data_IF_064830598242
#
_entry.id   IF_064830598242
#
_cell.length_a   1.000
_cell.length_b   1.000
_cell.length_c   1.000
_cell.angle_alpha   90.00
_cell.angle_beta   90.00
_cell.angle_gamma   90.00
#
_symmetry.space_group_name_H-M   'P 1'
#
loop_
_entity.id
_entity.type
_entity.pdbx_description
1 polymer ?
#
# COMPACT_ATOMS: atom_id res chain seq x y z
N UNK A 1 3.08 8.48 0.54
CA UNK A 1 1.43 8.54 1.08
C UNK A 1 1.59 9.89 1.56
N UNK A 2 0.68 10.58 1.19
CA UNK A 2 0.28 12.01 2.24
C UNK A 2 -1.05 11.82 2.13
N UNK A 3 -1.65 12.81 3.27
CA UNK A 3 -2.63 13.13 3.19
C UNK A 3 -3.22 14.21 3.64
N UNK A 4 -4.08 14.66 3.19
CA UNK A 4 -5.23 15.63 3.52
C UNK A 4 -6.26 16.29 4.14
N UNK A 5 -7.19 16.69 4.63
CA UNK A 5 -8.05 16.95 5.66
C UNK A 5 -9.48 17.00 5.19
N UNK A 6 -10.67 16.96 5.68
CA UNK A 6 -11.38 18.22 5.05
C UNK A 6 -12.71 17.16 6.72
N UNK A 7 -13.18 18.88 7.26
CA UNK A 7 -14.05 18.60 8.31
C UNK A 7 -15.74 19.02 7.71
N UNK A 8 -15.89 20.10 6.87
CA UNK A 8 -16.67 19.89 6.28
C UNK A 8 -16.88 19.40 4.95
N UNK A 9 -17.26 18.02 4.97
CA UNK A 9 -18.03 16.90 3.99
C UNK A 9 -17.21 17.22 2.61
N UNK A 10 -15.85 17.85 2.50
CA UNK A 10 -14.84 17.63 1.52
C UNK A 10 -15.64 19.17 0.34
N UNK A 11 -15.52 20.30 1.25
CA UNK A 11 -16.04 21.51 0.56
C UNK A 11 -15.26 22.33 0.75
N UNK A 12 -14.19 21.97 1.36
CA UNK A 12 -12.62 22.48 1.66
C UNK A 12 -11.79 21.32 2.26
N UNK A 13 -10.53 21.49 1.89
CA UNK A 13 -9.40 20.58 1.96
C UNK A 13 -7.95 21.63 2.78
N UNK A 14 -7.25 20.81 3.48
CA UNK A 14 -6.44 21.62 3.86
C UNK A 14 -5.18 21.71 2.87
N UNK A 15 -4.80 22.56 2.71
CA UNK A 15 -3.21 23.22 1.53
C UNK A 15 -2.24 22.16 2.46
N UNK A 16 -1.83 22.27 3.05
CA UNK A 16 -0.45 21.69 3.58
C UNK A 16 -0.77 20.11 4.04
N UNK A 17 -0.42 19.32 3.43
CA UNK A 17 -0.52 18.11 3.39
C UNK A 17 0.32 17.38 4.66
N UNK A 18 -0.04 16.13 5.00
CA UNK A 18 0.87 15.75 5.82
C UNK A 18 1.76 14.23 5.35
N UNK A 19 2.74 13.73 5.16
CA UNK A 19 3.48 12.85 4.88
C UNK A 19 2.79 11.37 6.15
N UNK A 20 2.42 10.46 5.74
CA UNK A 20 1.55 9.73 6.86
C UNK A 20 2.28 7.89 6.44
N UNK A 21 3.04 7.75 5.70
CA UNK A 21 3.77 6.53 5.18
C UNK A 21 5.22 7.19 5.53
N UNK A 22 5.86 6.25 6.07
CA UNK A 22 7.49 6.25 6.77
C UNK A 22 7.67 6.46 5.81
N UNK A 23 9.08 7.36 5.96
CA UNK A 23 10.30 8.29 5.27
C UNK A 23 10.79 6.96 4.02
N UNK A 24 11.23 5.85 4.67
CA UNK A 24 12.11 5.07 4.15
C UNK A 24 10.93 4.35 3.05
N UNK A 25 9.88 4.59 2.93
CA UNK A 25 9.43 4.03 1.87
C UNK A 25 9.05 4.87 1.20
N UNK A 26 9.94 4.60 0.24
CA UNK A 26 10.34 5.63 -1.12
C UNK A 26 9.38 5.54 -2.33
N UNK A 27 8.72 4.22 -3.08
CA UNK A 27 8.07 4.56 -3.58
C UNK A 27 6.49 3.84 -3.35
N UNK A 28 5.55 4.28 -3.20
CA UNK A 28 4.07 4.11 -3.35
C UNK A 28 3.15 3.95 -4.09
N UNK A 29 2.06 3.14 -3.96
CA UNK A 29 1.29 3.28 -5.56
C UNK A 29 -0.05 2.29 -4.61
N UNK A 30 -1.41 2.42 -5.85
CA UNK A 30 -2.79 2.25 -5.18
C UNK A 30 -2.95 2.33 -3.66
N UNK A 31 -3.10 3.85 -2.99
CA UNK A 31 -3.33 4.08 -1.97
C UNK A 31 -4.70 3.92 -2.00
N UNK A 32 -5.59 3.20 -0.74
CA UNK A 32 -7.17 3.74 -0.78
C UNK A 32 -7.10 3.54 1.02
N UNK A 33 -8.24 4.17 1.28
CA UNK A 33 -8.48 5.41 2.91
C UNK A 33 -9.85 4.71 3.19
N UNK A 34 -9.92 4.14 4.19
CA UNK A 34 -11.40 4.29 4.84
C UNK A 34 -11.31 4.89 6.22
N UNK A 35 -12.80 5.43 6.54
CA UNK A 35 -12.30 5.86 7.93
C UNK A 35 -13.91 5.87 8.45
N UNK A 36 -13.29 5.84 10.03
CA UNK A 36 -14.43 5.57 10.77
C UNK A 36 -15.08 6.84 11.45
N UNK A 37 -14.70 6.95 12.93
CA UNK A 37 -15.19 8.31 13.52
C UNK A 37 -13.83 9.23 13.63
N UNK A 38 -14.91 10.29 13.58
CA UNK A 38 -13.49 11.30 13.44
C UNK A 38 -12.13 11.39 13.38
N UNK A 39 -11.73 11.66 12.80
CA UNK A 39 -9.63 11.26 13.81
C UNK A 39 -9.36 9.74 13.18
N UNK A 40 -10.06 8.79 13.08
CA UNK A 40 -9.81 7.55 12.76
C UNK A 40 -9.94 6.81 11.53
N UNK A 41 -8.44 6.60 11.09
CA UNK A 41 -8.42 5.90 9.54
C UNK A 41 -7.35 5.02 9.58
N UNK A 42 -7.79 4.23 8.34
CA UNK A 42 -6.80 3.28 8.14
C UNK A 42 -6.49 3.49 6.34
N UNK A 43 -5.26 3.06 6.13
CA UNK A 43 -4.58 3.78 4.52
C UNK A 43 -3.84 2.33 4.25
N UNK A 44 -4.51 1.98 3.40
CA UNK A 44 -3.51 0.89 2.39
C UNK A 44 -2.81 1.30 1.13
N UNK A 45 -1.38 1.08 0.84
CA UNK A 45 -0.81 1.19 0.35
C UNK A 45 0.42 0.25 -0.80
N UNK A 46 0.59 -0.15 -1.63
CA UNK A 46 1.83 -0.91 -2.01
C UNK A 46 2.80 -0.25 -2.37
N UNK A 47 4.11 -0.46 -1.31
CA UNK A 47 4.85 0.16 -1.17
C UNK A 47 6.33 -0.01 -1.14
N UNK A 48 7.65 0.57 -1.40
CA UNK A 48 8.93 -0.22 -1.37
C UNK A 48 9.90 0.59 -0.83
N UNK A 49 10.75 0.04 -0.04
CA UNK A 49 11.63 0.73 1.05
C UNK A 49 13.26 0.67 -0.03
N UNK A 50 13.44 0.31 -1.34
CA UNK A 50 14.64 -0.01 -2.21
C UNK A 50 14.97 1.25 -2.58
N UNK A 51 15.66 2.48 -1.40
CA UNK A 51 16.23 3.50 -1.65
C UNK A 51 17.01 3.58 -2.69
N UNK A 52 17.84 2.30 -2.45
CA UNK A 52 18.97 1.87 -2.88
C UNK A 52 18.91 2.21 -4.50
N UNK A 53 17.57 2.17 -5.01
CA UNK A 53 17.84 1.88 -6.40
C UNK A 53 17.51 3.08 -6.55
N UNK A 54 17.43 4.47 -6.32
CA UNK A 54 17.05 5.72 -6.69
C UNK A 54 17.85 6.66 -7.36
N UNK A 55 17.88 6.60 -8.24
CA UNK A 55 18.44 7.22 -9.43
C UNK A 55 19.56 6.44 -10.17
N UNK A 56 19.78 5.03 -9.97
CA UNK A 56 19.97 3.77 -10.84
C UNK A 56 19.05 3.90 -12.19
N UNK A 57 19.68 3.27 -12.88
CA UNK A 57 18.89 3.13 -14.18
C UNK A 57 17.91 1.74 -14.04
N UNK A 58 16.30 3.12 -14.21
CA UNK A 58 14.48 2.21 -14.79
C UNK A 58 14.77 1.38 -15.63
N UNK A 59 13.62 0.86 -16.01
CA UNK A 59 13.60 0.17 -16.71
C UNK A 59 13.77 0.57 -18.47
N UNK A 60 13.64 1.83 -18.52
CA UNK A 60 13.31 3.01 -20.13
C UNK A 60 14.90 3.50 -19.98
N UNK A 61 15.63 3.05 -18.91
CA UNK A 61 17.24 3.60 -19.53
C UNK A 61 17.55 4.91 -18.23
N UNK A 62 16.59 5.91 -17.83
CA UNK A 62 17.05 6.90 -16.90
C UNK A 62 17.05 6.72 -15.73
N UNK A 63 17.24 7.51 -14.82
CA UNK A 63 17.14 7.55 -13.48
C UNK A 63 15.99 7.56 -12.65
N UNK A 64 16.02 6.62 -11.65
CA UNK A 64 14.61 6.08 -11.50
C UNK A 64 14.38 7.14 -10.34
N UNK A 65 13.32 7.57 -9.87
CA UNK A 65 12.66 8.79 -9.35
C UNK A 65 11.50 8.13 -8.02
N UNK A 66 11.40 6.82 -7.79
CA UNK A 66 10.49 6.20 -7.09
C UNK A 66 9.61 5.82 -7.74
N UNK A 67 8.52 5.88 -9.33
CA UNK A 67 7.88 6.00 -9.81
C UNK A 67 7.90 4.43 -10.16
N UNK A 68 6.75 3.79 -9.60
CA UNK A 68 6.57 2.48 -10.05
C UNK A 68 6.02 1.52 -10.95
N UNK A 69 5.76 2.67 -11.73
CA UNK A 69 5.55 2.04 -13.58
C UNK A 69 7.00 1.56 -14.16
N UNK A 70 7.70 2.26 -14.04
CA UNK A 70 9.27 2.71 -14.23
C UNK A 70 10.20 1.61 -13.55
N UNK A 71 10.14 1.10 -12.39
CA UNK A 71 11.07 0.25 -11.74
C UNK A 71 11.95 -0.67 -12.01
N UNK A 72 12.72 -0.95 -11.89
CA UNK A 72 13.89 -1.51 -12.03
C UNK A 72 13.59 -3.14 -11.81
N UNK A 73 14.31 -4.11 -11.82
CA UNK A 73 13.61 -5.58 -11.47
C UNK A 73 14.47 -5.34 -10.19
N UNK A 74 15.31 -4.78 -9.54
CA UNK A 74 15.17 -4.76 -8.17
C UNK A 74 14.77 -4.43 -6.70
N UNK A 75 13.31 -3.75 -7.35
CA UNK A 75 12.62 -3.08 -6.59
C UNK A 75 11.39 -3.98 -6.45
N UNK A 76 10.89 -4.61 -4.90
CA UNK A 76 9.92 -5.01 -4.55
C UNK A 76 9.07 -4.45 -3.38
N UNK A 77 8.14 -4.39 -4.09
CA UNK A 77 6.90 -4.18 -3.16
C UNK A 77 5.93 -4.96 -2.25
N UNK A 78 5.56 -4.35 -1.18
CA UNK A 78 4.83 -5.15 -0.27
C UNK A 78 4.28 -4.28 0.09
N UNK A 79 2.71 -5.14 0.94
CA UNK A 79 1.80 -4.38 1.21
C UNK A 79 1.86 -3.74 2.36
N UNK A 80 1.60 -2.46 2.99
CA UNK A 80 1.06 -1.27 3.63
C UNK A 80 -0.19 -1.25 4.49
N UNK A 81 -0.43 -1.30 5.55
CA UNK A 81 -1.61 -0.37 6.05
C UNK A 81 -0.53 0.80 7.22
N UNK A 82 -1.09 1.98 6.96
CA UNK A 82 -0.88 3.17 7.80
C UNK A 82 -2.36 3.57 8.78
N UNK A 83 -2.16 3.44 10.32
CA UNK A 83 -3.46 3.89 10.64
C UNK A 83 -3.17 5.43 11.21
N UNK A 84 -4.15 5.83 12.29
CA UNK A 84 -4.27 6.58 12.91
C UNK A 84 -5.24 6.83 13.58
N UNK A 85 -5.85 6.81 15.26
CA UNK A 85 -6.69 7.03 15.52
C UNK A 85 -6.98 8.64 15.93
N UNK A 86 -6.35 9.28 15.57
CA UNK A 86 -6.64 11.00 16.13
C UNK A 86 -5.91 11.66 14.77
N UNK A 87 -6.10 11.08 13.64
CA UNK A 87 -5.98 12.33 12.33
C UNK A 87 -6.31 13.64 12.36
N UNK A 88 -7.51 14.31 13.20
CA UNK A 88 -7.69 15.12 12.98
C UNK A 88 -7.10 16.00 14.32
N UNK A 89 -6.21 15.37 15.17
CA UNK A 89 -5.50 16.49 16.09
C UNK A 89 -4.33 17.35 15.88
N UNK A 90 -4.12 18.54 16.28
CA UNK A 90 -3.05 19.27 16.02
C UNK A 90 -1.88 18.86 15.64
N UNK A 91 -1.22 18.05 16.18
CA UNK A 91 -0.21 16.74 16.42
C UNK A 91 -0.71 15.15 15.96
N UNK A 92 -0.94 14.47 15.20
CA UNK A 92 -1.53 13.30 14.85
C UNK A 92 -0.39 12.24 15.09
N UNK A 93 -1.06 11.28 15.63
CA UNK A 93 0.10 10.05 15.24
C UNK A 93 -0.42 9.07 14.07
N UNK A 94 0.77 8.60 13.57
CA UNK A 94 0.29 7.32 12.57
C UNK A 94 1.20 5.99 12.65
N UNK A 95 0.35 4.87 13.06
CA UNK A 95 1.60 3.77 12.85
C UNK A 95 1.24 2.99 11.54
N UNK A 96 2.33 2.66 11.21
CA UNK A 96 2.45 1.43 10.36
C UNK A 96 3.29 0.41 10.11
N UNK A 97 2.38 -0.66 9.13
CA UNK A 97 2.31 -1.95 9.42
C UNK A 97 2.73 -2.52 7.77
N UNK A 98 4.30 -3.30 7.63
CA UNK A 98 4.22 -3.87 6.29
C UNK A 98 3.15 -5.27 7.10
N UNK A 99 2.24 -5.69 6.13
CA UNK A 99 1.29 -6.25 6.21
C UNK A 99 1.56 -7.51 5.56
N UNK A 100 2.41 -8.16 4.23
CA UNK A 100 2.84 -8.78 3.32
C UNK A 100 4.06 -9.18 3.97
N UNK A 101 3.99 -10.98 4.36
CA UNK A 101 5.10 -10.94 4.73
C UNK A 101 6.29 -10.90 3.51
N UNK A 102 5.85 -11.54 2.49
CA UNK A 102 6.83 -11.67 0.98
C UNK A 102 5.96 -10.84 0.61
N UNK A 103 7.21 -10.23 -0.75
CA UNK A 103 6.92 -8.98 -2.00
C UNK A 103 5.31 -9.88 -2.39
N UNK A 104 4.49 -8.10 -2.41
CA UNK A 104 3.61 -8.78 -3.24
C UNK A 104 4.04 -8.49 -4.62
N UNK A 105 5.04 -7.80 -5.15
CA UNK A 105 5.10 -7.58 -6.98
C UNK A 105 6.48 -7.09 -6.79
N UNK A 106 7.25 -8.47 -7.58
CA UNK A 106 8.89 -7.77 -8.26
C UNK A 106 8.94 -6.76 -9.49
N UNK A 107 9.35 -5.72 -9.55
CA UNK A 107 9.61 -4.85 -10.76
C UNK A 107 8.51 -4.18 -10.91
N UNK A 108 8.57 -3.42 -11.77
CA UNK A 108 7.35 -2.35 -12.48
C UNK A 108 6.08 -2.73 -12.27
N UNK A 109 5.20 -2.05 -12.09
CA UNK A 109 3.60 -2.18 -12.17
C UNK A 109 3.04 -1.34 -13.28
N UNK A 110 2.29 -2.05 -13.93
CA UNK A 110 1.44 -1.90 -14.73
C UNK A 110 0.35 -0.81 -14.44
N UNK A 111 0.96 0.86 -14.94
CA UNK A 111 0.05 1.89 -14.45
C UNK A 111 -0.71 2.91 -16.00
N UNK A 112 -1.29 3.75 -15.21
CA UNK A 112 -1.30 5.00 -16.75
C UNK A 112 -2.25 4.39 -17.54
N UNK A 113 -3.23 3.30 -16.81
CA UNK A 113 -4.90 3.26 -17.61
C UNK A 113 -4.49 1.81 -18.95
N UNK A 114 -3.34 0.82 -18.57
CA UNK A 114 -2.88 0.12 -19.18
C UNK A 114 -1.92 -0.07 -20.18
N UNK A 115 -1.14 0.98 -19.80
CA UNK A 115 0.39 1.40 -20.55
C UNK A 115 1.64 0.23 -19.63
N UNK A 116 0.75 -1.24 -20.13
CA UNK A 116 2.06 -2.19 -19.19
C UNK A 116 2.97 -2.50 -20.19
N UNK A 117 3.92 -2.95 -19.59
CA UNK A 117 5.64 -3.80 -19.76
C UNK A 117 5.37 -5.42 -20.02
N UNK A 118 6.08 -5.18 -21.23
CA UNK A 118 6.52 -6.52 -21.28
C UNK A 118 7.59 -7.16 -21.18
N UNK A 119 8.39 -7.10 -19.87
CA UNK A 119 9.36 -7.58 -18.94
C UNK A 119 9.61 -8.75 -18.50
N UNK A 120 9.60 -9.88 -19.13
CA UNK A 120 9.63 -11.32 -18.49
C UNK A 120 8.25 -11.73 -18.75
N UNK A 121 7.38 -11.19 -19.53
CA UNK A 121 5.62 -11.52 -19.55
C UNK A 121 4.87 -10.05 -19.01
N UNK A 122 3.79 -9.93 -19.14
CA UNK A 122 2.60 -8.90 -18.91
C UNK A 122 3.13 -8.85 -17.68
N UNK A 123 3.57 -7.38 -17.61
CA UNK A 123 3.03 -7.14 -15.82
C UNK A 123 1.62 -6.19 -15.45
N UNK A 124 0.68 -7.05 -16.27
CA UNK A 124 -0.61 -6.59 -15.91
C UNK A 124 -1.49 -7.24 -15.15
N UNK A 125 -0.71 -8.19 -13.94
CA UNK A 125 -1.13 -9.01 -12.78
C UNK A 125 -1.72 -8.10 -11.89
N UNK A 126 -1.90 -7.28 -11.48
CA UNK A 126 -2.16 -6.55 -10.16
C UNK A 126 -3.79 -6.15 -10.50
N UNK A 127 -4.09 -5.42 -11.45
CA UNK A 127 -5.24 -4.85 -12.07
C UNK A 127 -5.63 -3.95 -11.32
N UNK A 128 -5.09 -2.94 -10.32
CA UNK A 128 -5.62 -2.34 -9.84
C UNK A 128 -6.58 -2.66 -8.61
N UNK A 129 -7.21 -3.98 -8.24
CA UNK A 129 -7.75 -4.85 -6.93
C UNK A 129 -6.80 -4.84 -5.84
N UNK A 130 -7.08 -3.43 -5.37
CA UNK A 130 -6.16 -3.28 -4.32
C UNK A 130 -7.55 -2.28 -3.28
N UNK A 131 -8.21 -2.45 -2.46
CA UNK A 131 -9.22 -2.09 -1.45
C UNK A 131 -8.95 -2.55 -0.54
N UNK A 132 -9.18 -1.19 0.59
CA UNK A 132 -9.53 -1.38 2.58
C UNK A 132 -10.56 -1.03 2.59
N UNK A 133 -11.25 -2.05 3.45
CA UNK A 133 -12.93 -1.41 4.33
C UNK A 133 -12.65 -1.67 5.10
N UNK A 134 -13.70 -1.00 6.63
CA UNK A 134 -14.30 -1.23 7.52
C UNK A 134 -15.41 -2.19 7.45
N UNK A 135 -15.67 -3.06 8.76
CA UNK A 135 -16.65 -3.65 9.11
C UNK A 135 -17.46 -3.16 10.30
N UNK A 136 -18.47 -3.47 10.44
CA UNK A 136 -19.91 -2.78 11.47
C UNK A 136 -19.13 -1.94 12.80
N UNK A 137 -17.93 -2.65 13.21
CA UNK A 137 -16.88 -2.83 14.87
C UNK A 137 -15.75 -2.17 14.04
N UNK A 138 -15.87 -1.46 13.46
CA UNK A 138 -14.45 -0.83 12.68
C UNK A 138 -13.18 -1.33 12.35
N UNK A 139 -13.24 -2.99 12.02
CA UNK A 139 -12.23 -3.43 11.89
C UNK A 139 -12.15 -3.39 10.32
N UNK A 140 -10.66 -3.12 10.05
CA UNK A 140 -10.03 -3.18 8.93
C UNK A 140 -9.54 -4.28 7.93
N UNK A 141 -10.29 -4.27 7.38
CA UNK A 141 -10.24 -5.76 6.21
C UNK A 141 -9.92 -5.01 4.61
N UNK A 142 -8.63 -5.98 4.14
CA UNK A 142 -8.13 -5.02 2.69
C UNK A 142 -8.27 -6.41 2.01
N UNK A 143 -8.54 -6.13 0.39
CA UNK A 143 -8.00 -7.02 -0.34
C UNK A 143 -6.97 -6.33 -0.98
N UNK A 144 -6.10 -7.92 -1.62
CA UNK A 144 -5.28 -6.95 -2.60
C UNK A 144 -4.88 -8.41 -3.68
N UNK A 145 -4.36 -7.62 -5.09
CA UNK A 145 -3.93 -9.22 -5.65
C UNK A 145 -2.36 -9.14 -5.45
N UNK A 146 -2.12 -10.53 -5.25
CA UNK A 146 -0.45 -11.20 -5.38
C UNK A 146 0.25 -11.40 -6.19
N UNK A 147 0.63 -10.66 -6.45
CA UNK A 147 1.69 -11.02 -8.03
C UNK A 147 2.72 -12.09 -7.60
N UNK A 148 3.11 -12.25 -6.61
CA UNK A 148 4.64 -12.97 -6.11
C UNK A 148 4.33 -13.92 -5.25
N UNK A 149 3.71 -14.99 -5.52
CA UNK A 149 3.34 -16.22 -5.04
C UNK A 149 4.50 -17.52 -5.12
N UNK A 150 4.61 -18.20 -4.13
CA UNK A 150 4.98 -19.42 -4.52
C UNK A 150 6.67 -19.58 -4.69
N UNK A 151 7.49 -19.64 -5.55
CA UNK A 151 8.80 -19.26 -5.87
C UNK A 151 9.35 -17.58 -5.88
N UNK A 152 8.19 -17.16 -5.95
CA UNK A 152 8.65 -15.79 -5.98
C UNK A 152 8.78 -14.79 -4.62
N UNK A 153 7.39 -15.74 -3.90
CA UNK A 153 7.78 -15.16 -2.33
C UNK A 153 8.87 -16.21 -1.78
N UNK A 154 9.01 -16.82 -1.69
CA UNK A 154 10.06 -17.74 -1.41
C UNK A 154 11.54 -18.14 -1.54
N UNK A 155 11.64 -17.30 -2.68
CA UNK A 155 13.14 -17.39 -3.70
C UNK A 155 14.25 -16.14 -3.04
N UNK A 156 14.99 -16.26 -2.79
CA UNK A 156 15.82 -15.36 -2.57
C UNK A 156 16.75 -14.52 -4.12
N UNK A 157 15.98 -14.54 -5.02
CA UNK A 157 16.40 -13.99 -6.07
C UNK A 157 15.21 -14.28 -7.05
N UNK A 158 14.35 -13.71 -7.09
CA UNK A 158 13.13 -13.51 -6.91
C UNK A 158 13.16 -12.54 -8.89
N UNK A 159 12.98 -12.81 -10.04
CA UNK A 159 12.93 -11.90 -10.83
C UNK A 159 11.47 -11.51 -11.38
N UNK A 160 11.45 -9.71 -11.94
CA UNK A 160 10.15 -9.64 -12.41
C UNK A 160 9.13 -10.83 -13.31
N UNK A 161 10.01 -11.38 -13.71
CA UNK A 161 9.43 -13.06 -14.37
C UNK A 161 8.55 -13.61 -13.56
N UNK A 162 9.35 -13.95 -12.42
CA UNK A 162 8.74 -14.73 -11.57
C UNK A 162 7.50 -13.99 -10.91
N UNK A 163 7.35 -12.85 -10.97
CA UNK A 163 6.27 -12.03 -10.45
C UNK A 163 4.97 -11.62 -10.97
N UNK A 164 4.21 -12.71 -11.44
CA UNK A 164 3.25 -12.67 -12.74
C UNK A 164 2.24 -13.79 -12.17
N UNK A 165 1.63 -13.57 -10.81
CA UNK A 165 0.48 -15.01 -10.16
C UNK A 165 -0.38 -13.85 -9.79
N UNK A 166 -1.55 -13.77 -9.55
CA UNK A 166 -2.67 -12.96 -9.69
C UNK A 166 -3.65 -13.54 -8.60
N UNK A 167 -3.26 -14.19 -7.77
CA UNK A 167 -3.61 -14.41 -6.71
C UNK A 167 -4.85 -13.43 -5.57
N UNK A 168 -6.07 -13.33 -5.71
CA UNK A 168 -6.60 -12.47 -4.81
C UNK A 168 -7.09 -12.88 -3.26
N UNK A 169 -6.39 -11.79 -2.47
CA UNK A 169 -6.30 -12.13 -1.43
C UNK A 169 -6.80 -11.36 -0.29
N UNK A 170 -7.52 -11.71 0.67
CA UNK A 170 -7.77 -10.43 1.83
C UNK A 170 -7.25 -10.81 3.34
N UNK A 171 -6.88 -10.19 3.98
CA UNK A 171 -6.16 -9.99 5.51
C UNK A 171 -7.22 -9.10 6.32
N UNK A 172 -7.56 -9.21 7.30
CA UNK A 172 -8.09 -8.64 8.44
C UNK A 172 -7.10 -7.99 9.43
N UNK A 173 -7.33 -7.15 10.21
CA UNK A 173 -7.28 -6.97 11.50
C UNK A 173 -7.48 -8.02 12.64
N UNK A 174 -6.75 -8.78 12.79
CA UNK A 174 -7.29 -9.99 13.74
C UNK A 174 -7.67 -9.51 14.69
N UNK A 175 -6.85 -8.45 15.89
CA UNK A 175 -6.75 -7.65 16.94
C UNK A 175 -6.28 -5.77 17.13
N UNK A 176 -6.48 -5.36 17.91
CA UNK A 176 -6.34 -3.87 17.85
C UNK A 176 -6.98 -2.95 18.04
N UNK A 177 -6.92 -1.56 17.72
CA UNK A 177 -7.83 -0.66 17.92
C UNK A 177 -8.72 -0.68 16.68
N UNK A 178 -10.03 -0.40 17.28
CA UNK A 178 -11.59 -0.17 16.37
C UNK A 178 -11.07 1.43 15.51
N UNK A 179 -11.33 1.49 14.58
CA UNK A 179 -11.62 2.75 13.87
C UNK A 179 -13.19 3.18 14.63
N UNK A 180 -13.61 3.03 15.34
CA UNK A 180 -14.38 3.39 15.82
C UNK A 180 -14.40 3.53 17.35
N UNK A 181 -14.59 4.61 17.90
CA UNK A 181 -14.52 5.16 19.55
C UNK A 181 -15.01 4.18 20.42
N UNK A 182 -16.38 4.07 20.48
CA UNK A 182 -17.61 3.22 21.70
C UNK A 182 -17.22 1.75 21.04
N UNK A 183 -15.80 0.81 20.27
CA UNK A 183 -15.85 -0.18 20.49
C UNK A 183 -14.56 -0.14 21.24
N UNK A 184 -13.62 0.47 21.00
CA UNK A 184 -12.25 0.72 21.73
C UNK A 184 -11.83 -0.87 21.24
N UNK A 185 -10.70 -1.40 21.70
CA UNK A 185 -10.08 -2.31 21.64
C UNK A 185 -10.72 -3.99 20.86
N UNK A 186 -10.53 -3.95 19.50
CA UNK A 186 -11.29 -5.35 18.77
C UNK A 186 -10.45 -7.04 19.51
N UNK A 187 -11.61 -7.69 19.94
CA UNK A 187 -11.03 -8.81 20.17
C UNK A 187 -10.54 -9.79 18.94
N UNK A 188 -10.16 -10.30 18.90
CA UNK A 188 -9.33 -11.69 18.04
C UNK A 188 -10.83 -12.60 17.66
N UNK A 189 -11.16 -13.10 16.21
CA UNK A 189 -12.70 -13.87 16.40
C UNK A 189 -12.52 -15.28 17.09
N UNK A 190 -13.19 -15.27 17.55
CA UNK A 190 -13.35 -16.53 18.24
C UNK A 190 -13.72 -17.77 17.20
#
# INVERSE_FOLDING_TARGET
VYMSRSTNSGETWEQTSIRISPSAVISTVFPQVDAGDPGRIAVTYLGSENASELNQSDIDGEPWDGNAHYAPSNVSYYLYITYSLNALDPVPVFHTVRVSPDPVQVGSICLNSGDCRDIGGSNRNLLDFNDLHIDLEGRVYVAFADGCTDSCATGNNSTPEDSRSRLGSVYFLGSGPSLFESVGDLAEFE
#
